data_IF_264634157921
#
_entry.id   IF_264634157921
#
_cell.length_a   1.000
_cell.length_b   1.000
_cell.length_c   1.000
_cell.angle_alpha   90.00
_cell.angle_beta   90.00
_cell.angle_gamma   90.00
#
_symmetry.space_group_name_H-M   'P 1'
#
loop_
_entity.id
_entity.type
_entity.pdbx_description
1 polymer ?
#
# COMPACT_ATOMS: atom_id res chain seq x y z
N UNK A 1 1.04 -0.82 30.69
CA UNK A 1 1.32 0.96 30.35
C UNK A 1 2.76 1.06 31.67
N UNK A 2 3.34 2.11 31.34
CA UNK A 2 4.67 2.96 31.60
C UNK A 2 5.45 2.12 31.65
N UNK A 3 5.80 1.50 30.48
CA UNK A 3 7.43 0.65 29.86
C UNK A 3 7.88 1.52 29.16
N UNK A 4 9.07 1.92 29.02
CA UNK A 4 10.09 2.61 28.35
C UNK A 4 10.38 1.71 27.27
N UNK A 5 10.63 2.07 26.20
CA UNK A 5 10.98 1.82 25.04
C UNK A 5 12.03 2.53 24.36
N UNK A 6 13.28 2.39 24.12
CA UNK A 6 13.86 2.43 23.65
C UNK A 6 14.28 2.08 21.45
N UNK A 7 13.76 3.74 21.31
CA UNK A 7 13.21 3.00 19.19
C UNK A 7 14.24 4.42 18.83
N UNK A 8 14.65 3.70 17.45
CA UNK A 8 15.13 4.24 16.58
C UNK A 8 14.10 4.59 15.81
N UNK A 9 13.98 5.98 15.18
CA UNK A 9 13.00 6.68 14.50
C UNK A 9 13.21 7.55 13.32
N UNK A 10 12.86 8.21 12.50
CA UNK A 10 13.06 8.65 11.25
C UNK A 10 13.47 7.81 10.37
N UNK A 11 13.19 6.58 9.66
CA UNK A 11 13.83 5.72 9.24
C UNK A 11 12.90 5.47 7.84
N UNK A 12 13.84 5.86 6.90
CA UNK A 12 12.98 5.05 5.41
C UNK A 12 12.09 6.42 4.87
N UNK A 13 11.21 5.93 3.72
CA UNK A 13 10.29 6.61 2.95
C UNK A 13 9.00 6.03 3.83
N UNK A 14 8.07 7.92 3.52
CA UNK A 14 7.02 7.27 3.40
C UNK A 14 6.11 7.33 1.92
N UNK A 15 4.80 7.42 1.63
CA UNK A 15 4.40 7.57 0.83
C UNK A 15 4.53 9.10 0.52
N UNK A 16 4.38 9.95 -0.95
CA UNK A 16 4.37 11.29 -1.26
C UNK A 16 3.07 11.38 -1.17
N UNK A 17 2.32 12.78 -0.43
CA UNK A 17 1.22 12.59 -0.62
C UNK A 17 1.09 14.36 -1.04
N UNK A 18 2.17 14.53 -1.63
CA UNK A 18 2.41 15.96 -2.50
C UNK A 18 1.89 15.22 -4.24
N UNK A 19 2.03 14.77 -4.46
CA UNK A 19 1.69 13.76 -5.65
C UNK A 19 0.66 14.60 -6.44
N UNK A 20 0.56 15.36 -7.84
CA UNK A 20 -0.71 16.13 -8.26
C UNK A 20 -1.42 15.11 -8.42
N UNK A 21 -2.67 14.56 -7.79
CA UNK A 21 -3.93 13.43 -8.14
C UNK A 21 -4.95 13.88 -7.08
N UNK A 22 -6.32 14.06 -8.20
CA UNK A 22 -7.28 13.93 -7.92
C UNK A 22 -8.19 13.05 -7.08
N UNK A 23 -8.10 11.67 -8.05
CA UNK A 23 -8.73 10.38 -7.58
C UNK A 23 -7.84 9.20 -7.24
N UNK A 24 -6.92 9.20 -6.23
CA UNK A 24 -6.00 8.25 -5.76
C UNK A 24 -6.31 7.11 -5.40
N UNK A 25 -6.09 5.72 -5.62
CA UNK A 25 -6.44 4.51 -4.97
C UNK A 25 -5.47 4.10 -4.57
N UNK A 26 -5.94 3.45 -3.25
CA UNK A 26 -5.06 2.89 -2.13
C UNK A 26 -5.67 1.63 -2.39
N UNK A 27 -4.75 0.62 -2.86
CA UNK A 27 -4.30 -0.65 -2.54
C UNK A 27 -3.72 -1.50 -1.34
N UNK A 28 -4.86 -2.41 -0.10
CA UNK A 28 -3.79 -2.93 0.74
C UNK A 28 -4.44 -4.27 0.79
N UNK A 29 -3.32 -5.02 1.16
CA UNK A 29 -3.78 -6.40 1.25
C UNK A 29 -3.50 -7.12 2.78
N UNK A 30 -3.40 -7.62 3.36
CA UNK A 30 -3.36 -8.56 4.58
C UNK A 30 -2.35 -6.94 5.66
N UNK A 31 -1.54 -7.14 6.35
CA UNK A 31 -1.36 -6.16 6.93
C UNK A 31 -0.71 -4.95 6.53
N UNK A 32 -0.76 -4.89 5.01
CA UNK A 32 -0.78 -3.84 4.56
C UNK A 32 -1.18 -2.50 4.76
N UNK A 33 -2.82 -2.92 5.26
CA UNK A 33 -3.75 -2.23 5.43
C UNK A 33 -3.95 -1.31 6.42
N UNK A 34 -3.08 -0.72 7.76
CA UNK A 34 -3.29 0.15 8.54
C UNK A 34 -2.29 1.49 8.15
N UNK A 35 -1.23 1.26 7.15
CA UNK A 35 -0.65 2.29 7.01
C UNK A 35 -1.40 2.98 5.96
N UNK A 36 -2.13 2.12 5.23
CA UNK A 36 -2.82 3.31 4.08
C UNK A 36 -4.09 4.16 4.84
N UNK A 37 -4.55 3.74 6.08
CA UNK A 37 -5.54 3.97 7.23
C UNK A 37 -5.41 5.79 7.23
N UNK A 38 -4.02 5.57 7.66
CA UNK A 38 -3.24 7.18 8.23
C UNK A 38 -3.07 7.96 6.28
N UNK A 39 -2.76 7.51 5.57
CA UNK A 39 -2.83 7.88 3.92
C UNK A 39 -3.83 8.25 3.68
N UNK A 40 -5.18 7.61 3.74
CA UNK A 40 -6.21 7.81 3.12
C UNK A 40 -6.83 9.06 4.26
N UNK A 41 -6.56 9.07 5.47
CA UNK A 41 -6.79 10.91 6.08
C UNK A 41 -6.54 11.96 5.76
N UNK A 42 -4.86 11.69 5.27
CA UNK A 42 -4.13 12.52 4.69
C UNK A 42 -4.42 13.25 3.52
N UNK A 43 -4.60 12.31 2.28
CA UNK A 43 -5.03 12.65 1.19
C UNK A 43 -6.63 13.11 1.54
N UNK A 44 -7.53 12.65 2.27
CA UNK A 44 -8.48 13.58 2.45
C UNK A 44 -8.38 15.11 2.51
N UNK A 45 -7.46 15.31 3.64
CA UNK A 45 -7.91 16.38 4.22
C UNK A 45 -7.12 17.50 3.31
N UNK A 46 -6.67 16.69 1.98
CA UNK A 46 -6.06 17.53 1.31
C UNK A 46 -7.15 17.18 -0.08
N UNK A 47 -8.72 17.52 0.28
CA UNK A 47 -9.54 17.74 -1.08
C UNK A 47 -9.65 16.45 -1.96
N UNK A 48 -8.68 15.44 -1.61
CA UNK A 48 -8.79 14.30 -2.63
C UNK A 48 -9.44 13.72 -2.80
N UNK A 49 -10.42 12.77 -4.00
CA UNK A 49 -11.34 11.61 -4.30
C UNK A 49 -10.87 10.18 -3.61
N UNK A 50 -10.72 9.90 -2.76
CA UNK A 50 -9.85 8.76 -2.19
C UNK A 50 -10.86 7.65 -2.42
N UNK A 51 -11.04 6.33 -3.34
CA UNK A 51 -11.05 5.59 -3.47
C UNK A 51 -10.60 4.41 -2.67
N UNK A 52 -10.66 3.04 -1.98
CA UNK A 52 -9.67 2.13 -1.37
C UNK A 52 -10.35 0.98 -1.98
N UNK A 53 -9.44 -0.24 -2.15
CA UNK A 53 -9.52 -1.73 -2.15
C UNK A 53 -8.62 -2.27 -0.96
N UNK A 54 -9.56 -2.96 -0.32
CA UNK A 54 -9.00 -4.04 1.01
C UNK A 54 -8.99 -5.56 0.24
N UNK A 55 -7.93 -6.54 -0.15
CA UNK A 55 -7.36 -7.79 0.06
C UNK A 55 -7.69 -8.38 0.76
N UNK A 56 -8.26 -9.63 1.27
CA UNK A 56 -8.18 -10.78 2.34
C UNK A 56 -8.04 -11.85 1.63
N UNK A 57 -7.84 -13.07 2.66
CA UNK A 57 -7.77 -14.11 2.08
C UNK A 57 -9.56 -14.67 1.97
N UNK A 58 -10.08 -14.07 3.17
CA UNK A 58 -11.60 -14.36 4.10
C UNK A 58 -12.26 -13.27 4.88
N UNK A 59 -13.44 -13.42 5.03
CA UNK A 59 -14.05 -12.66 5.70
C UNK A 59 -13.48 -12.20 7.31
N UNK A 60 -13.41 -13.35 7.71
CA UNK A 60 -12.14 -13.63 8.97
C UNK A 60 -11.09 -12.64 9.38
N UNK A 61 -10.93 -12.30 8.45
CA UNK A 61 -9.32 -11.71 8.37
C UNK A 61 -9.43 -10.19 8.06
N UNK A 62 -11.09 -9.87 7.87
CA UNK A 62 -11.18 -7.92 8.04
C UNK A 62 -11.00 -7.76 9.16
N UNK A 63 -10.21 -6.66 8.98
CA UNK A 63 -10.21 -5.83 9.81
C UNK A 63 -10.05 -3.63 9.19
N UNK A 64 -10.08 -2.97 9.63
CA UNK A 64 -10.08 -1.61 9.11
C UNK A 64 -11.02 -1.38 8.25
N UNK A 65 -11.89 -2.05 8.19
CA UNK A 65 -13.42 -1.89 6.24
C UNK A 65 -14.04 -0.48 7.55
N UNK A 66 -14.78 -1.27 8.97
CA UNK A 66 -15.41 0.48 9.34
C UNK A 66 -15.06 1.53 9.62
N UNK A 67 -13.60 1.46 10.08
CA UNK A 67 -12.76 2.69 9.82
C UNK A 67 -12.76 3.49 8.94
N UNK A 68 -12.13 2.70 7.56
CA UNK A 68 -12.21 3.35 6.29
C UNK A 68 -13.48 3.83 5.84
N UNK A 69 -14.83 3.17 5.86
CA UNK A 69 -15.92 3.35 5.79
C UNK A 69 -16.16 4.75 6.46
N UNK A 70 -16.05 4.82 7.90
CA UNK A 70 -16.02 6.06 8.47
C UNK A 70 -15.19 7.37 8.34
N UNK A 71 -14.52 7.26 7.51
CA UNK A 71 -13.50 8.38 6.76
C UNK A 71 -14.89 9.03 5.41
N UNK A 72 -15.06 8.13 4.68
CA UNK A 72 -16.25 8.26 3.62
C UNK A 72 -15.62 8.20 2.47
N UNK A 73 -14.44 6.90 2.38
CA UNK A 73 -14.07 6.69 1.03
C UNK A 73 -15.24 5.90 0.20
N UNK A 74 -14.60 6.22 -1.26
CA UNK A 74 -15.13 4.72 -1.86
C UNK A 74 -15.00 3.51 -1.12
N UNK A 75 -15.00 2.61 -0.64
CA UNK A 75 -14.24 1.37 0.02
C UNK A 75 -14.85 0.16 -1.13
N UNK A 76 -14.05 -0.79 -1.39
CA UNK A 76 -14.15 -1.94 -2.11
C UNK A 76 -13.41 -3.14 -1.09
N UNK A 77 -13.99 -4.16 -0.98
CA UNK A 77 -13.30 -5.32 -0.66
C UNK A 77 -13.47 -6.61 -1.28
N UNK A 78 -11.68 -7.23 -1.37
CA UNK A 78 -12.38 -8.68 -1.99
C UNK A 78 -11.44 -9.78 -1.10
N UNK A 79 -12.51 -11.28 -1.11
CA UNK A 79 -11.97 -12.08 -0.64
C UNK A 79 -11.73 -13.45 -1.39
N UNK A 80 -10.48 -13.94 -0.98
CA UNK A 80 -9.99 -15.15 -1.78
C UNK A 80 -11.16 -15.82 -2.14
N UNK A 81 -11.65 -16.75 -1.02
CA UNK A 81 -12.59 -17.29 -1.19
C UNK A 81 -14.38 -16.83 -1.67
N UNK A 82 -14.27 -15.97 -1.56
CA UNK A 82 -15.33 -15.40 -1.78
C UNK A 82 -16.51 -15.45 -0.83
N UNK A 83 -16.62 -14.76 0.34
CA UNK A 83 -17.14 -15.01 1.84
C UNK A 83 -17.58 -13.34 2.05
N UNK A 84 -17.05 -12.53 1.58
CA UNK A 84 -17.20 -11.15 1.50
C UNK A 84 -16.61 -10.52 0.27
N UNK A 85 -17.88 -9.53 -0.22
CA UNK A 85 -17.18 -8.60 -1.46
C UNK A 85 -16.94 -9.47 -2.70
N UNK A 86 -15.85 -8.86 -3.19
CA UNK A 86 -15.60 -9.62 -4.93
C UNK A 86 -14.75 -10.88 -4.44
N UNK A 87 -15.43 -11.86 -4.94
CA UNK A 87 -14.43 -13.21 -4.94
C UNK A 87 -13.09 -13.19 -5.95
N UNK A 88 -11.81 -13.26 -5.27
CA UNK A 88 -10.90 -13.42 -5.99
C UNK A 88 -10.12 -11.62 -5.24
N UNK A 89 -9.16 -11.45 -5.91
CA UNK A 89 -7.61 -10.24 -5.84
C UNK A 89 -8.43 -8.89 -5.57
N UNK A 90 -7.34 -8.03 -5.03
CA UNK A 90 -7.55 -6.78 -5.57
C UNK A 90 -7.80 -6.24 -7.01
N UNK A 91 -7.14 -6.64 -7.82
CA UNK A 91 -7.02 -6.38 -8.96
C UNK A 91 -8.60 -6.92 -9.61
N UNK A 92 -9.26 -8.07 -9.44
CA UNK A 92 -10.53 -8.45 -9.69
C UNK A 92 -11.71 -7.04 -8.90
N UNK A 93 -11.57 -6.71 -7.73
CA UNK A 93 -12.67 -6.15 -7.46
C UNK A 93 -12.11 -4.18 -8.06
N UNK A 94 -11.33 -4.13 -8.39
CA UNK A 94 -10.64 -2.76 -9.31
C UNK A 94 -11.41 -2.92 -10.35
N UNK A 95 -11.27 -4.18 -11.18
CA UNK A 95 -11.94 -4.44 -12.49
C UNK A 95 -13.55 -4.35 -12.98
N UNK A 96 -14.32 -4.96 -11.76
CA UNK A 96 -15.29 -5.45 -11.69
C UNK A 96 -16.14 -4.06 -11.21
N UNK A 97 -15.31 -3.12 -10.37
CA UNK A 97 -16.09 -1.74 -10.11
C UNK A 97 -15.33 -0.99 -11.13
N UNK A 98 -15.13 -1.11 -12.09
CA UNK A 98 -14.53 -0.41 -12.85
C UNK A 98 -14.34 1.47 -12.32
N UNK A 99 -13.14 1.21 -10.94
CA UNK A 99 -12.81 2.41 -10.09
C UNK A 99 -11.95 3.08 -11.05
N UNK A 100 -11.92 4.13 -11.46
CA UNK A 100 -11.47 5.62 -12.03
C UNK A 100 -10.59 6.00 -11.09
N UNK A 101 -9.22 6.08 -11.33
CA UNK A 101 -7.90 6.71 -10.74
C UNK A 101 -6.63 7.07 -11.74
N UNK A 102 -6.43 8.25 -11.06
CA UNK A 102 -5.13 8.55 -11.85
C UNK A 102 -3.88 8.24 -11.56
N UNK A 103 -3.57 7.73 -9.65
CA UNK A 103 -2.73 7.86 -8.95
C UNK A 103 -2.72 6.41 -7.97
N UNK A 104 -2.32 5.56 -8.03
CA UNK A 104 -1.97 4.41 -7.01
C UNK A 104 -0.89 4.11 -5.92
N UNK A 105 -2.00 4.02 -4.43
CA UNK A 105 -0.84 3.61 -3.41
C UNK A 105 -0.98 2.51 -2.77
N UNK A 106 0.09 1.45 -2.38
CA UNK A 106 -0.20 0.18 -2.59
C UNK A 106 0.73 -0.49 -1.21
N UNK A 107 0.25 -1.23 -0.35
CA UNK A 107 0.94 -2.02 0.57
C UNK A 107 0.48 -3.48 0.98
N UNK A 108 1.31 -4.45 0.90
CA UNK A 108 0.81 -5.43 0.97
C UNK A 108 1.83 -6.55 0.38
N UNK A 109 1.09 -8.06 0.16
CA UNK A 109 2.43 -9.23 -0.16
C UNK A 109 2.81 -8.77 -1.89
N UNK A 110 4.18 -9.28 -2.42
CA UNK A 110 4.82 -9.06 -3.14
C UNK A 110 4.35 -9.47 -4.29
N UNK A 111 3.69 -10.97 -4.45
CA UNK A 111 2.61 -11.06 -5.14
C UNK A 111 1.20 -10.12 -6.02
N UNK A 112 0.68 -9.73 -4.85
CA UNK A 112 -0.48 -8.44 -5.23
C UNK A 112 0.57 -7.37 -5.68
N UNK A 113 1.41 -6.61 -4.85
CA UNK A 113 1.93 -5.59 -5.74
C UNK A 113 1.99 -5.48 -7.36
N UNK A 114 3.01 -6.80 -7.19
CA UNK A 114 3.42 -7.47 -8.99
C UNK A 114 2.13 -7.61 -9.82
N UNK A 115 1.12 -7.83 -9.48
CA UNK A 115 0.10 -7.76 -10.21
C UNK A 115 -0.38 -6.67 -10.42
N UNK A 116 -0.92 -5.77 -9.33
CA UNK A 116 -1.38 -4.56 -9.62
C UNK A 116 -0.74 -3.67 -10.49
N UNK A 117 0.88 -3.48 -10.71
CA UNK A 117 1.80 -3.02 -11.14
C UNK A 117 1.87 -3.88 -12.96
N UNK A 118 1.25 -4.83 -13.02
CA UNK A 118 0.69 -5.73 -14.49
C UNK A 118 -0.85 -5.11 -14.59
N UNK A 119 -1.51 -4.69 -13.99
CA UNK A 119 -2.76 -4.17 -14.21
C UNK A 119 -3.07 -2.64 -13.94
N UNK A 120 -2.02 -2.03 -13.70
CA UNK A 120 -2.73 -0.53 -13.46
C UNK A 120 -1.49 0.22 -14.88
N UNK A 121 -2.06 1.21 -15.40
CA UNK A 121 -1.22 1.50 -16.77
C UNK A 121 -0.30 2.99 -15.64
N UNK A 122 -1.57 3.85 -14.64
CA UNK A 122 -1.25 5.12 -14.46
C UNK A 122 0.24 4.45 -13.33
N UNK A 123 0.57 6.00 -13.06
CA UNK A 123 2.04 5.90 -12.25
C UNK A 123 1.35 5.86 -10.64
N UNK A 124 2.10 5.43 -9.80
CA UNK A 124 1.82 4.82 -8.24
C UNK A 124 3.38 4.53 -7.27
N UNK A 125 2.71 4.50 -6.04
CA UNK A 125 4.28 3.96 -5.16
C UNK A 125 3.60 2.88 -4.31
N UNK A 126 4.43 1.87 -4.22
CA UNK A 126 4.40 0.79 -3.87
C UNK A 126 5.40 0.54 -1.98
N UNK A 127 4.96 0.22 -1.27
CA UNK A 127 5.48 -0.24 0.07
C UNK A 127 6.09 -1.38 -0.12
N UNK A 128 7.51 -1.90 0.20
CA UNK A 128 8.14 -2.76 -0.26
C UNK A 128 8.26 -3.31 1.16
N UNK A 129 7.92 -4.59 1.77
CA UNK A 129 8.77 -5.29 3.09
C UNK A 129 9.61 -6.39 2.59
N UNK A 130 11.13 -5.97 3.25
CA UNK A 130 12.35 -7.37 3.05
C UNK A 130 13.19 -7.74 4.61
N UNK A 131 13.76 -8.82 4.73
CA UNK A 131 14.38 -8.87 6.03
C UNK A 131 15.31 -7.97 6.01
N UNK A 132 15.14 -7.15 7.57
CA UNK A 132 16.19 -6.19 7.76
C UNK A 132 16.85 -6.43 9.26
N UNK A 133 18.14 -6.52 8.98
CA UNK A 133 19.07 -6.34 10.11
C UNK A 133 19.38 -5.10 11.06
N UNK A 134 19.49 -4.53 10.41
CA UNK A 134 20.41 -2.81 11.21
C UNK A 134 18.70 -2.14 11.11
N UNK A 135 18.25 -1.85 10.08
CA UNK A 135 17.27 -1.07 9.98
C UNK A 135 17.25 0.39 9.25
N UNK A 136 19.06 0.69 9.49
CA UNK A 136 19.13 2.17 9.09
C UNK A 136 20.24 2.43 7.60
N UNK A 137 19.85 1.01 6.67
CA UNK A 137 20.89 0.83 6.08
C UNK A 137 22.88 0.78 5.50
N UNK A 138 22.93 0.18 7.06
CA UNK A 138 24.43 -0.14 7.64
C UNK A 138 25.26 -1.66 7.15
N UNK A 139 24.27 -2.60 6.79
CA UNK A 139 23.99 -3.76 6.79
C UNK A 139 23.89 -4.30 5.06
N UNK A 140 23.46 -3.17 4.38
CA UNK A 140 23.09 -3.94 3.09
C UNK A 140 21.98 -4.99 2.72
N UNK A 141 21.69 -6.15 4.24
CA UNK A 141 21.23 -6.88 3.72
C UNK A 141 19.54 -6.76 3.36
N UNK A 142 19.00 -5.96 3.36
CA UNK A 142 17.28 -5.54 2.71
C UNK A 142 17.83 -5.10 0.87
N UNK A 143 18.45 -4.94 0.35
CA UNK A 143 19.09 -3.99 -0.71
C UNK A 143 18.59 -4.87 -1.51
N UNK A 144 17.69 -4.03 -2.80
CA UNK A 144 16.71 -4.67 -3.85
C UNK A 144 17.53 -3.82 -5.27
N UNK A 145 17.60 -4.64 -6.21
CA UNK A 145 17.15 -3.95 -7.57
C UNK A 145 16.13 -3.20 -8.15
N UNK A 146 16.70 -1.77 -8.51
CA UNK A 146 15.91 -1.46 -9.31
C UNK A 146 16.51 -0.76 -10.48
N UNK A 147 15.37 -0.55 -11.42
CA UNK A 147 16.18 0.41 -13.46
C UNK A 147 17.27 1.43 -13.19
N UNK A 148 17.34 2.13 -11.61
CA UNK A 148 18.14 3.17 -11.37
C UNK A 148 19.10 2.86 -10.19
N UNK A 149 19.58 1.69 -10.50
CA UNK A 149 20.68 0.76 -9.01
C UNK A 149 20.00 0.21 -7.99
N UNK A 150 20.91 0.05 -7.07
CA UNK A 150 20.76 -0.78 -5.77
C UNK A 150 20.14 0.03 -4.81
N UNK A 151 18.82 0.32 -4.12
CA UNK A 151 18.06 0.56 -3.40
C UNK A 151 18.15 -0.11 -1.66
N UNK A 152 18.07 0.14 -0.57
CA UNK A 152 18.14 -0.90 1.20
C UNK A 152 16.57 0.14 1.04
N UNK A 153 16.00 -1.16 1.36
CA UNK A 153 14.59 -0.78 1.72
C UNK A 153 14.33 -0.30 2.85
N UNK A 154 15.00 -0.16 3.70
CA UNK A 154 15.02 0.08 5.79
C UNK A 154 15.42 1.79 5.45
N UNK A 155 16.01 2.37 4.23
CA UNK A 155 16.52 3.66 3.81
C UNK A 155 15.67 4.42 2.60
N UNK A 156 16.44 3.74 2.07
CA UNK A 156 15.79 4.74 0.53
C UNK A 156 14.29 4.28 0.09
N UNK A 157 13.45 3.13 1.06
CA UNK A 157 12.26 3.09 1.09
C UNK A 157 11.82 2.90 2.35
N UNK A 158 11.06 2.33 2.92
CA UNK A 158 9.98 1.38 2.06
C UNK A 158 9.03 1.60 0.92
N UNK A 159 9.12 2.94 0.56
CA UNK A 159 8.10 3.16 -0.78
C UNK A 159 9.06 3.37 -1.52
N UNK A 160 8.70 3.21 -2.92
CA UNK A 160 9.17 3.05 -3.88
C UNK A 160 8.47 3.24 -5.77
N UNK A 161 8.99 4.13 -6.09
CA UNK A 161 7.87 4.40 -7.15
C UNK A 161 7.82 2.98 -8.13
N UNK A 162 6.41 3.03 -9.08
CA UNK A 162 5.99 1.76 -9.83
C UNK A 162 7.14 2.25 -10.79
N UNK A 163 7.46 2.94 -11.41
CA UNK A 163 8.31 2.94 -12.89
C UNK A 163 9.70 2.74 -12.06
N UNK A 164 10.16 2.07 -11.23
CA UNK A 164 11.65 2.51 -10.80
C UNK A 164 11.99 0.23 -10.71
N UNK A 165 10.72 -0.26 -10.79
CA UNK A 165 10.54 -1.59 -9.84
C UNK A 165 11.28 -2.47 -11.53
N UNK A 166 12.03 -3.56 -10.77
CA UNK A 166 11.91 -4.59 -12.13
C UNK A 166 11.64 -5.86 -11.37
N UNK A 167 10.64 -5.87 -11.95
CA UNK A 167 9.40 -7.69 -11.45
C UNK A 167 10.67 -9.13 -11.72
#
# INVERSE_FOLDING_TARGET
EGVTLDLLTGLGNGFDTSVESERPLLVGGGVGVPPLYRLAKDLLAQGKKVSVVLGFNTSSEIFYADEFKALGVDLYISTVDGSRGVKGFVTDAIREAAIEFDYFYSCGPLPMLKALCGCCEVSGELSFEERMGCGFGGCMGCTCKTKYGYKRICKEGPVLKREEIIW
#
